data_IF_302876908527
#
_entry.id   IF_302876908527
#
_cell.length_a   1.000
_cell.length_b   1.000
_cell.length_c   1.000
_cell.angle_alpha   90.00
_cell.angle_beta   90.00
_cell.angle_gamma   90.00
#
_symmetry.space_group_name_H-M   'P 1'
#
loop_
_entity.id
_entity.type
_entity.pdbx_description
1 polymer ?
#
# COMPACT_ATOMS: atom_id res chain seq x y z
N UNK A 1 4.14 -8.30 -15.91
CA UNK A 1 4.81 -7.07 -16.39
C UNK A 1 4.80 -5.71 -16.19
N UNK A 2 5.11 -4.46 -15.36
CA UNK A 2 4.85 -3.58 -15.31
C UNK A 2 5.35 -2.84 -16.56
N UNK A 3 4.64 -1.41 -17.28
CA UNK A 3 5.60 -0.99 -18.10
C UNK A 3 5.43 0.56 -17.90
N UNK A 4 6.35 1.28 -18.47
CA UNK A 4 5.99 3.20 -17.89
C UNK A 4 6.99 3.06 -19.15
N UNK A 5 6.49 3.81 -19.74
CA UNK A 5 6.41 4.13 -21.10
C UNK A 5 6.21 6.11 -21.24
N UNK A 6 7.43 7.16 -21.83
CA UNK A 6 7.87 8.14 -21.17
C UNK A 6 6.68 9.23 -20.81
N UNK A 7 7.22 8.08 -19.09
CA UNK A 7 6.34 9.07 -18.38
C UNK A 7 6.65 10.53 -17.98
N UNK A 8 5.88 11.62 -17.84
CA UNK A 8 5.86 12.57 -17.49
C UNK A 8 4.83 13.47 -16.75
N UNK A 9 5.46 13.80 -15.18
CA UNK A 9 4.49 14.70 -14.25
C UNK A 9 4.99 15.96 -14.08
N UNK A 10 4.21 17.05 -14.13
CA UNK A 10 4.44 18.34 -13.70
C UNK A 10 2.97 18.44 -12.87
N UNK A 11 3.20 19.33 -11.98
CA UNK A 11 2.77 20.41 -11.63
C UNK A 11 2.10 21.90 -11.69
N UNK A 12 1.15 22.87 -12.53
CA UNK A 12 1.84 23.45 -13.32
C UNK A 12 2.81 24.17 -13.97
N UNK A 13 4.05 25.05 -13.65
CA UNK A 13 5.19 24.55 -14.70
C UNK A 13 6.24 24.06 -14.27
N UNK A 14 6.22 23.49 -12.95
CA UNK A 14 7.05 22.53 -12.70
C UNK A 14 7.21 20.94 -13.03
N UNK A 15 7.93 20.64 -13.57
CA UNK A 15 8.26 19.16 -13.87
C UNK A 15 8.97 18.37 -12.68
N UNK A 16 8.22 17.12 -12.05
CA UNK A 16 8.18 16.79 -11.14
C UNK A 16 9.49 15.22 -11.64
N UNK A 17 9.09 14.89 -12.47
CA UNK A 17 9.86 13.92 -13.74
C UNK A 17 9.64 14.46 -15.31
N UNK A 18 10.47 13.68 -15.68
CA UNK A 18 10.36 13.94 -16.68
C UNK A 18 10.90 12.51 -17.96
N UNK A 19 10.05 12.13 -19.15
CA UNK A 19 10.73 11.06 -19.85
C UNK A 19 10.77 9.90 -19.10
N UNK A 20 9.85 9.38 -17.95
CA UNK A 20 10.32 7.99 -17.07
C UNK A 20 9.93 7.01 -17.96
N UNK A 21 11.07 5.87 -18.16
CA UNK A 21 11.21 4.64 -19.16
C UNK A 21 11.60 3.56 -17.83
N UNK A 22 10.50 2.65 -17.77
CA UNK A 22 11.19 1.81 -16.93
C UNK A 22 9.90 0.79 -16.92
N UNK A 23 10.78 -1.16 -16.88
CA UNK A 23 9.96 -2.08 -17.12
C UNK A 23 10.27 -2.71 -15.78
N UNK A 24 9.55 -3.47 -14.98
CA UNK A 24 9.25 -4.15 -14.02
C UNK A 24 8.67 -5.70 -13.93
N UNK A 25 9.23 -6.88 -14.14
CA UNK A 25 8.92 -7.67 -14.09
C UNK A 25 9.36 -9.03 -13.03
N UNK A 26 10.01 -8.11 -11.88
CA UNK A 26 10.16 -8.82 -10.68
C UNK A 26 9.84 -8.01 -9.20
N UNK A 27 9.66 -8.20 -7.99
CA UNK A 27 9.54 -7.35 -7.17
C UNK A 27 11.02 -6.85 -7.40
N UNK A 28 10.38 -5.13 -7.20
CA UNK A 28 11.79 -4.01 -7.00
C UNK A 28 11.35 -3.39 -5.86
N UNK A 29 12.43 -2.22 -5.93
CA UNK A 29 12.42 -1.25 -4.77
C UNK A 29 12.91 0.32 -6.21
N UNK A 30 11.98 0.84 -5.77
CA UNK A 30 11.89 2.41 -6.17
C UNK A 30 12.68 3.35 -5.18
N UNK A 31 14.33 3.75 -4.99
CA UNK A 31 15.35 4.50 -4.37
C UNK A 31 15.53 5.92 -5.32
N UNK A 32 15.09 6.53 -5.04
CA UNK A 32 15.44 8.12 -4.79
C UNK A 32 15.52 9.18 -4.07
N UNK A 33 16.01 10.35 -4.44
CA UNK A 33 16.00 11.57 -3.15
C UNK A 33 14.42 11.73 -2.40
N UNK A 34 14.23 12.27 -1.58
CA UNK A 34 13.41 13.25 -1.20
C UNK A 34 12.67 14.10 -2.04
N UNK A 35 11.73 14.31 -2.18
CA UNK A 35 10.68 15.23 -2.96
C UNK A 35 11.24 14.93 -4.58
N UNK A 36 11.60 13.85 -4.91
CA UNK A 36 11.54 13.17 -6.40
C UNK A 36 10.53 12.74 -7.06
N UNK A 37 9.50 12.74 -6.01
CA UNK A 37 8.40 12.55 -6.80
C UNK A 37 7.86 10.67 -6.56
N UNK A 38 8.34 9.74 -5.73
CA UNK A 38 8.15 8.58 -5.87
C UNK A 38 6.41 8.45 -4.87
N UNK A 39 6.22 8.82 -4.06
CA UNK A 39 4.91 8.67 -3.82
C UNK A 39 4.18 9.24 -4.86
N UNK A 40 4.18 10.12 -5.85
CA UNK A 40 3.10 10.26 -6.99
C UNK A 40 3.37 9.58 -8.29
N UNK A 41 4.55 8.85 -8.33
CA UNK A 41 4.42 8.32 -9.24
C UNK A 41 3.74 6.96 -8.71
N UNK A 42 3.59 6.32 -7.37
CA UNK A 42 3.05 5.32 -6.94
C UNK A 42 1.65 5.17 -7.18
N UNK A 43 1.24 6.61 -6.77
CA UNK A 43 -0.14 7.28 -7.27
C UNK A 43 -0.22 7.12 -8.42
N UNK A 44 0.30 7.66 -9.78
CA UNK A 44 0.12 7.12 -11.24
C UNK A 44 0.07 5.24 -11.18
N UNK A 45 0.79 4.50 -10.55
CA UNK A 45 0.36 3.37 -11.04
C UNK A 45 -0.94 2.70 -10.50
N UNK A 46 -1.19 3.42 -9.32
CA UNK A 46 -2.74 3.27 -8.63
C UNK A 46 -3.76 3.40 -9.16
N UNK A 47 -3.52 4.11 -10.17
CA UNK A 47 -4.83 4.80 -10.54
C UNK A 47 -5.46 6.41 -9.99
N UNK A 48 -5.03 6.77 -9.52
CA UNK A 48 -4.75 7.87 -8.57
C UNK A 48 -4.06 9.44 -8.66
N UNK A 49 -4.07 9.10 -9.77
CA UNK A 49 -3.31 10.32 -9.99
C UNK A 49 -3.00 10.18 -11.77
N UNK A 50 -3.19 11.55 -12.71
CA UNK A 50 -3.27 11.26 -13.99
C UNK A 50 -1.68 11.85 -14.20
N UNK A 51 -0.96 10.99 -15.40
CA UNK A 51 0.24 11.72 -15.56
C UNK A 51 -0.13 12.94 -16.43
N UNK A 52 1.19 13.28 -17.20
CA UNK A 52 0.67 14.61 -18.03
C UNK A 52 1.15 13.82 -19.51
N UNK A 53 2.37 13.49 -19.55
CA UNK A 53 2.32 12.61 -20.73
C UNK A 53 3.06 11.00 -20.45
N UNK A 54 3.13 10.13 -21.70
CA UNK A 54 2.84 9.47 -21.39
C UNK A 54 1.97 7.79 -21.10
N UNK A 55 2.32 6.89 -20.93
CA UNK A 55 1.34 5.63 -20.36
C UNK A 55 2.46 4.84 -19.03
N UNK A 56 1.22 3.99 -18.90
CA UNK A 56 1.82 3.04 -17.94
C UNK A 56 0.80 1.93 -18.41
N UNK A 57 1.58 0.33 -18.09
CA UNK A 57 0.57 -0.76 -18.87
C UNK A 57 0.76 -2.04 -18.09
N UNK A 58 0.00 -2.65 -17.47
CA UNK A 58 0.59 -4.09 -16.82
C UNK A 58 0.05 -4.09 -15.52
N UNK A 59 -0.16 -3.22 -15.02
CA UNK A 59 -0.39 -2.79 -13.76
C UNK A 59 -1.70 -3.64 -12.72
N UNK A 60 -2.46 -3.96 -13.46
CA UNK A 60 -3.57 -4.93 -12.95
C UNK A 60 -4.30 -4.47 -12.07
N UNK A 61 -4.59 -5.48 -11.02
CA UNK A 61 -5.72 -4.77 -9.78
C UNK A 61 -4.63 -4.60 -8.55
N UNK A 62 -4.57 -3.57 -8.13
CA UNK A 62 -3.75 -2.98 -7.32
C UNK A 62 -4.04 -2.66 -5.86
N UNK A 63 -3.18 -3.38 -4.93
CA UNK A 63 -3.32 -3.05 -3.29
C UNK A 63 -2.16 -2.77 -3.12
N UNK A 64 -2.47 -1.65 -1.89
CA UNK A 64 -1.53 -0.73 -2.16
C UNK A 64 -1.44 -0.50 -0.34
N UNK A 65 -0.25 -0.22 0.22
CA UNK A 65 -0.21 0.61 1.45
C UNK A 65 0.69 2.12 1.15
N UNK A 66 0.23 2.97 1.95
CA UNK A 66 0.21 4.14 1.61
C UNK A 66 1.20 4.41 2.69
N UNK A 67 1.91 5.94 3.03
CA UNK A 67 2.41 6.67 3.58
C UNK A 67 1.62 6.69 5.07
N UNK A 68 0.41 7.17 4.83
CA UNK A 68 -0.85 7.01 5.12
C UNK A 68 -1.45 5.72 5.87
N UNK A 69 -1.51 5.39 6.99
CA UNK A 69 -2.09 4.12 7.33
C UNK A 69 -4.14 3.83 6.29
N UNK A 70 -4.53 4.50 6.41
CA UNK A 70 -5.95 4.89 5.74
C UNK A 70 -6.57 3.46 6.47
N UNK A 71 -6.64 3.58 7.46
CA UNK A 71 -7.74 2.56 8.43
C UNK A 71 -8.71 3.46 8.68
N UNK A 72 -10.60 2.55 8.69
CA UNK A 72 -11.19 3.11 9.18
C UNK A 72 -11.44 3.01 10.58
N UNK A 73 -11.13 4.33 11.21
CA UNK A 73 -10.82 4.53 12.42
C UNK A 73 -11.81 4.30 13.33
N UNK A 74 -13.11 3.76 13.14
CA UNK A 74 -13.95 3.06 14.05
C UNK A 74 -13.85 1.31 13.77
N UNK A 75 -13.30 0.79 12.75
CA UNK A 75 -13.62 -0.73 12.86
C UNK A 75 -12.05 -0.77 13.70
N UNK A 76 -12.29 -2.42 14.11
CA UNK A 76 -11.01 -2.44 14.91
C UNK A 76 -9.95 -3.44 13.90
N UNK A 77 -8.52 -3.93 14.15
CA UNK A 77 -7.69 -4.30 13.19
C UNK A 77 -8.30 -5.32 12.13
N UNK A 78 -8.78 -6.12 12.70
CA UNK A 78 -9.49 -7.32 12.16
C UNK A 78 -10.37 -7.04 11.04
N UNK A 79 -11.19 -5.90 11.37
CA UNK A 79 -12.19 -5.57 10.28
C UNK A 79 -11.60 -4.82 9.32
N UNK A 80 -10.63 -3.83 10.00
CA UNK A 80 -10.17 -3.52 8.24
C UNK A 80 -9.52 -4.14 7.83
N UNK A 81 -9.02 -5.11 7.94
CA UNK A 81 -7.91 -6.22 7.18
C UNK A 81 -9.53 -6.97 5.91
N UNK A 82 -10.87 -7.41 6.94
CA UNK A 82 -11.67 -7.71 6.17
C UNK A 82 -11.93 -6.90 5.21
N UNK A 83 -12.19 -5.61 4.79
CA UNK A 83 -12.50 -4.85 4.06
C UNK A 83 -12.37 -5.29 2.75
N UNK A 84 -11.26 -5.88 2.51
CA UNK A 84 -10.78 -6.15 1.32
C UNK A 84 -11.03 -7.88 0.99
N UNK A 85 -11.01 -8.72 1.67
CA UNK A 85 -11.44 -10.22 1.47
C UNK A 85 -13.28 -10.20 0.95
N UNK A 86 -13.44 -11.13 -0.08
CA UNK A 86 -14.54 -11.62 -0.23
C UNK A 86 -15.17 -12.60 0.93
N UNK A 87 -16.07 -12.51 1.42
CA UNK A 87 -17.39 -13.03 1.77
C UNK A 87 -17.28 -12.49 3.25
N UNK A 88 -17.48 -13.44 4.23
CA UNK A 88 -17.96 -13.37 5.79
C UNK A 88 -16.32 -13.35 6.40
N UNK A 89 -16.14 -12.58 7.43
CA UNK A 89 -15.14 -12.37 8.59
C UNK A 89 -14.68 -13.69 8.81
N UNK A 90 -15.70 -14.51 9.56
CA UNK A 90 -15.70 -16.10 9.81
C UNK A 90 -14.74 -16.74 8.91
N UNK A 91 -14.99 -16.52 7.68
CA UNK A 91 -13.92 -17.49 6.75
C UNK A 91 -12.21 -17.17 6.90
N UNK A 92 -12.08 -16.06 7.51
CA UNK A 92 -10.41 -15.50 7.55
C UNK A 92 -9.89 -15.26 8.74
N UNK A 93 -10.67 -15.84 10.28
CA UNK A 93 -9.98 -15.51 11.21
C UNK A 93 -9.04 -15.90 11.45
N UNK A 94 -8.81 -16.97 11.11
CA UNK A 94 -7.56 -17.91 11.52
C UNK A 94 -6.35 -17.31 10.82
N UNK A 95 -6.79 -17.24 9.62
CA UNK A 95 -5.44 -16.44 8.23
C UNK A 95 -5.21 -15.24 9.16
N UNK A 96 -5.94 -14.07 9.27
CA UNK A 96 -5.78 -12.76 9.72
C UNK A 96 -5.27 -12.61 11.16
N UNK A 97 -5.42 -13.66 11.66
CA UNK A 97 -5.10 -13.84 12.96
C UNK A 97 -3.01 -14.05 13.08
N UNK A 98 -3.54 -15.61 12.45
CA UNK A 98 -1.82 -15.76 12.32
C UNK A 98 -1.10 -15.25 11.66
N UNK A 99 -1.99 -14.18 10.54
CA UNK A 99 -0.71 -12.76 10.00
C UNK A 99 -0.68 -11.44 10.83
N UNK A 100 -1.79 -11.29 12.30
CA UNK A 100 -0.98 -10.19 12.52
C UNK A 100 0.07 -11.07 13.69
N UNK A 101 -0.15 -12.12 14.31
CA UNK A 101 0.68 -12.88 15.02
C UNK A 101 2.04 -12.99 14.61
N UNK A 102 2.37 -13.41 13.26
CA UNK A 102 3.91 -13.26 12.43
C UNK A 102 4.57 -11.44 12.20
N UNK A 103 3.42 -10.56 12.16
CA UNK A 103 3.48 -9.10 12.49
C UNK A 103 3.57 -8.57 13.27
N UNK A 104 4.38 -9.59 14.61
CA UNK A 104 4.54 -9.30 16.07
C UNK A 104 3.07 -8.41 16.67
N UNK A 105 1.95 -8.70 16.26
CA UNK A 105 0.59 -7.97 17.00
C UNK A 105 0.00 -9.01 18.00
N UNK A 106 -0.11 -8.04 19.40
CA UNK A 106 -0.89 -9.17 20.41
C UNK A 106 -2.18 -9.25 20.10
N UNK A 107 -2.96 -10.05 20.37
CA UNK A 107 -4.60 -10.42 20.82
C UNK A 107 -5.47 -9.20 21.01
N UNK A 108 -4.95 -8.54 22.06
CA UNK A 108 -5.82 -7.93 23.00
C UNK A 108 -5.54 -6.14 22.18
N UNK A 109 -4.53 -6.25 20.85
CA UNK A 109 -4.78 -4.89 20.09
C UNK A 109 -5.79 -5.21 18.99
N UNK A 110 -6.28 -6.56 18.22
CA UNK A 110 -6.52 -6.61 17.46
C UNK A 110 -8.52 -6.16 17.84
N UNK A 111 -8.69 -6.23 19.07
CA UNK A 111 -9.83 -5.84 19.44
C UNK A 111 -10.52 -4.26 19.59
N UNK A 112 -9.37 -3.75 19.43
CA UNK A 112 -9.11 -1.95 19.74
C UNK A 112 -9.91 -1.35 18.57
N UNK A 113 -10.39 -0.37 18.41
CA UNK A 113 -10.94 0.44 17.37
C UNK A 113 -9.83 0.99 16.94
N UNK A 114 -9.50 1.45 15.43
CA UNK A 114 -7.93 1.67 14.66
C UNK A 114 -7.25 2.94 15.19
N UNK A 115 -8.63 3.84 16.18
CA UNK A 115 -8.36 5.00 16.68
C UNK A 115 -7.29 4.98 17.14
N UNK A 116 -7.33 3.93 18.53
CA UNK A 116 -7.04 3.56 19.59
C UNK A 116 -5.71 2.80 19.46
N UNK A 117 -5.20 2.55 17.93
CA UNK A 117 -3.77 1.63 17.94
C UNK A 117 -2.68 2.20 17.75
N UNK A 118 -1.65 2.10 18.42
CA UNK A 118 -0.35 2.96 17.98
C UNK A 118 -0.16 3.04 16.46
N UNK A 119 1.02 3.85 16.20
CA UNK A 119 1.12 4.05 14.87
C UNK A 119 1.89 2.49 14.35
N UNK A 120 2.72 1.80 15.04
CA UNK A 120 3.23 0.69 14.33
C UNK A 120 2.13 -0.58 14.46
N UNK A 121 1.27 -0.26 15.14
CA UNK A 121 0.16 -1.22 15.25
C UNK A 121 -1.03 -0.40 13.62
N UNK A 122 -1.51 0.05 14.08
CA UNK A 122 -1.68 0.77 12.71
C UNK A 122 -1.36 0.48 11.37
N UNK A 123 -0.18 0.59 11.37
CA UNK A 123 0.94 0.12 10.37
C UNK A 123 1.01 -1.36 9.58
N UNK A 124 1.30 -2.08 10.95
CA UNK A 124 0.97 -3.55 10.96
C UNK A 124 -0.38 -3.77 10.50
N UNK A 125 -1.48 -3.50 10.85
CA UNK A 125 -2.68 -3.57 10.21
C UNK A 125 -2.86 -3.43 8.33
N UNK A 126 -2.58 -1.81 8.46
CA UNK A 126 -2.94 -1.46 6.83
C UNK A 126 -1.52 -2.06 6.02
N UNK A 127 -0.87 -2.86 6.69
CA UNK A 127 0.06 -3.71 5.73
C UNK A 127 -0.31 -5.14 5.48
N UNK A 128 -1.01 -6.06 6.80
CA UNK A 128 -2.24 -7.43 6.55
C UNK A 128 -3.06 -7.05 5.51
N UNK A 129 -3.77 -5.93 6.07
CA UNK A 129 -4.93 -5.89 4.42
C UNK A 129 -4.52 -5.50 3.41
N UNK A 130 -3.15 -5.07 2.98
CA UNK A 130 -2.66 -5.22 1.46
C UNK A 130 -2.55 -6.37 0.89
N UNK A 131 -1.68 -7.20 2.70
CA UNK A 131 -0.97 -8.10 2.20
C UNK A 131 -2.07 -9.84 1.77
N UNK A 132 -3.34 -9.38 2.04
CA UNK A 132 -4.32 -10.10 2.32
C UNK A 132 -5.31 -9.83 0.94
N UNK A 133 -4.94 -9.11 0.37
CA UNK A 133 -6.06 -8.34 -1.36
C UNK A 133 -5.96 -9.71 -2.19
N UNK A 134 -6.77 -10.66 -1.74
CA UNK A 134 -6.31 -12.15 -3.09
C UNK A 134 -6.74 -11.44 -4.51
N UNK A 135 -7.27 -10.00 -4.60
CA UNK A 135 -7.56 -10.14 -6.44
C UNK A 135 -6.29 -9.28 -6.97
N UNK A 136 -5.47 -8.86 -5.93
CA UNK A 136 -4.19 -8.11 -6.26
C UNK A 136 -3.42 -8.77 -7.17
N UNK A 137 -3.32 -7.80 -8.10
CA UNK A 137 -1.36 -8.03 -9.53
C UNK A 137 -0.62 -7.76 -9.34
N UNK A 138 -0.29 -6.05 -8.69
CA UNK A 138 0.33 -5.47 -7.85
C UNK A 138 0.21 -5.18 -6.56
N UNK A 139 1.36 -5.38 -5.90
CA UNK A 139 1.32 -4.44 -4.54
C UNK A 139 1.89 -3.21 -4.27
N UNK A 140 1.86 -2.40 -3.79
CA UNK A 140 2.66 -1.15 -4.32
C UNK A 140 3.32 -0.85 -2.65
N UNK A 141 3.68 -0.15 -2.08
CA UNK A 141 4.08 0.33 -0.93
C UNK A 141 4.90 1.42 -1.03
N UNK A 142 4.50 2.32 -0.47
CA UNK A 142 5.13 3.77 -0.23
C UNK A 142 5.46 3.75 1.17
N UNK A 143 6.87 3.69 1.49
CA UNK A 143 7.79 3.87 2.83
C UNK A 143 6.96 2.60 3.92
N UNK A 144 6.71 1.13 3.77
CA UNK A 144 5.77 0.62 4.51
C UNK A 144 6.15 0.36 6.41
N UNK A 145 7.29 -0.03 6.14
CA UNK A 145 8.00 0.48 7.72
C UNK A 145 8.42 1.46 8.40
N UNK A 146 7.84 2.33 7.94
CA UNK A 146 7.85 3.93 8.70
C UNK A 146 7.15 3.67 9.84
N UNK A 147 8.20 4.30 11.03
CA UNK A 147 7.18 3.41 12.49
C UNK A 147 6.49 2.65 12.98
N UNK A 148 7.54 1.43 12.12
CA UNK A 148 7.62 0.08 13.01
C UNK A 148 9.04 -0.03 13.79
N UNK A 149 9.05 -0.20 14.89
CA UNK A 149 10.15 -0.79 15.70
C UNK A 149 10.48 -1.95 15.07
N UNK A 150 12.28 -1.81 14.56
CA UNK A 150 12.97 -3.00 14.41
C UNK A 150 12.85 -3.99 15.90
N UNK A 151 11.95 -4.59 16.50
CA UNK A 151 12.70 -5.74 17.35
C UNK A 151 13.19 -6.70 16.86
#
# INVERSE_FOLDING_TARGET
>A
MLKIQHLTKQFGAVPLFTDLCMEVDAPAVLWAPSGWGKTTLLRILMGLERPTTGSVEGVGRVAAVFQEDRLCPQLNAVQNVTLVLPGAENQYKEQITSGFQQLGMNTAALQLPARRLSGGQKRRAALLRALLCQDAQTLLMDEPFTGMDAD
#
